data_IF_216588328660
#
_entry.id   IF_216588328660
#
_cell.length_a   1.000
_cell.length_b   1.000
_cell.length_c   1.000
_cell.angle_alpha   90.00
_cell.angle_beta   90.00
_cell.angle_gamma   90.00
#
_symmetry.space_group_name_H-M   'P 1'
#
loop_
_entity.id
_entity.type
_entity.pdbx_description
1 polymer ?
#
# COMPACT_ATOMS: atom_id res chain seq x y z
N UNK A 1 -7.94 -10.82 -11.54
CA UNK A 1 -9.08 -9.65 -10.88
C UNK A 1 -8.48 -8.68 -11.81
N UNK A 2 -9.45 -7.76 -12.15
CA UNK A 2 -8.53 -6.39 -12.80
C UNK A 2 -8.93 -5.45 -11.49
N UNK A 3 -7.94 -4.78 -11.18
CA UNK A 3 -7.88 -3.30 -10.54
C UNK A 3 -8.81 -2.27 -10.32
N UNK A 4 -9.54 -1.73 -10.09
CA UNK A 4 -10.36 -0.22 -10.44
C UNK A 4 -10.30 0.58 -9.20
N UNK A 5 -9.97 0.41 -7.73
CA UNK A 5 -10.17 1.16 -6.59
C UNK A 5 -8.97 0.43 -6.09
N UNK A 6 -7.79 1.73 -5.49
CA UNK A 6 -7.28 1.07 -4.84
C UNK A 6 -7.15 2.18 -3.27
N UNK A 7 -7.04 1.06 -2.33
CA UNK A 7 -7.21 2.04 -0.83
C UNK A 7 -5.81 2.50 -0.57
N UNK A 8 -5.72 3.83 -0.17
CA UNK A 8 -4.06 4.34 0.13
C UNK A 8 -4.10 4.90 1.30
N UNK A 9 -3.03 4.09 2.65
CA UNK A 9 -2.56 4.64 4.01
C UNK A 9 -1.48 4.74 4.11
N UNK A 10 -0.77 5.68 4.75
CA UNK A 10 -1.45 7.38 5.23
C UNK A 10 -1.14 8.26 4.28
N UNK A 11 -1.66 9.00 4.08
CA UNK A 11 -1.38 10.38 3.39
C UNK A 11 -0.08 11.39 3.49
N UNK A 12 1.14 10.73 3.48
CA UNK A 12 2.21 11.34 3.99
C UNK A 12 2.66 11.65 2.42
N UNK A 13 3.93 11.98 2.46
CA UNK A 13 4.56 12.51 0.63
C UNK A 13 4.59 11.03 0.20
N UNK A 14 4.92 10.20 0.67
CA UNK A 14 5.51 8.74 -0.15
C UNK A 14 4.02 8.30 -0.41
N UNK A 15 2.86 8.17 0.68
CA UNK A 15 1.55 7.48 0.36
C UNK A 15 0.65 8.57 -0.54
N UNK A 16 0.64 10.06 -0.60
CA UNK A 16 -0.11 10.91 -1.56
C UNK A 16 0.65 10.25 -2.73
N UNK A 17 2.33 11.00 -2.97
CA UNK A 17 2.98 10.85 -4.15
C UNK A 17 2.49 9.64 -5.03
N UNK A 18 2.22 8.43 -4.27
CA UNK A 18 1.88 7.00 -5.05
C UNK A 18 0.14 7.23 -4.99
N UNK A 19 -0.51 7.54 -4.48
CA UNK A 19 -1.71 7.56 -4.99
C UNK A 19 -1.93 8.67 -6.06
N UNK A 20 -1.24 9.58 -6.07
CA UNK A 20 -1.33 10.63 -6.96
C UNK A 20 -0.91 10.33 -8.51
N UNK A 21 0.26 9.16 -8.33
CA UNK A 21 0.43 8.78 -9.55
C UNK A 21 -0.16 7.82 -10.07
N UNK A 22 -1.24 7.15 -9.43
CA UNK A 22 -2.18 6.29 -9.59
C UNK A 22 -3.26 6.93 -9.99
N UNK A 23 -3.73 8.10 -9.55
CA UNK A 23 -4.54 8.66 -9.74
C UNK A 23 -4.37 9.59 -11.32
N UNK A 24 -3.48 10.06 -11.70
CA UNK A 24 -2.47 10.93 -13.01
C UNK A 24 -3.12 9.32 -14.13
N UNK A 25 -2.65 8.39 -13.61
CA UNK A 25 -2.85 7.43 -14.92
C UNK A 25 -4.35 7.05 -14.86
N UNK A 26 -5.19 7.50 -13.87
CA UNK A 26 -6.94 7.11 -14.85
C UNK A 26 -7.31 6.05 -13.13
N UNK A 27 -6.75 6.10 -12.49
CA UNK A 27 -7.06 4.65 -11.38
C UNK A 27 -7.73 5.53 -10.22
N UNK A 28 -9.04 4.74 -9.74
CA UNK A 28 -9.74 5.86 -8.51
C UNK A 28 -9.14 5.38 -7.46
N UNK A 29 -8.04 6.29 -6.72
CA UNK A 29 -7.96 5.93 -5.45
C UNK A 29 -8.30 6.62 -4.15
N UNK A 30 -9.03 6.15 -3.63
CA UNK A 30 -9.50 6.21 -1.97
C UNK A 30 -8.65 6.66 -0.67
N UNK A 31 -8.88 7.15 0.72
CA UNK A 31 -8.20 6.88 1.72
C UNK A 31 -9.30 7.49 2.91
N UNK A 32 -8.81 6.97 3.72
CA UNK A 32 -9.87 7.73 5.21
C UNK A 32 -9.30 8.89 5.93
N UNK A 33 -9.20 10.01 5.85
CA UNK A 33 -8.92 11.36 6.49
C UNK A 33 -9.53 11.67 7.72
N UNK A 34 -10.20 10.96 8.36
CA UNK A 34 -11.09 10.71 9.75
C UNK A 34 -9.56 11.02 10.89
N UNK A 35 -9.79 11.85 11.33
CA UNK A 35 -8.48 12.20 12.80
C UNK A 35 -7.01 12.51 11.81
N UNK A 36 -7.31 12.62 10.98
CA UNK A 36 -5.92 13.38 9.85
C UNK A 36 -5.73 14.61 10.02
N UNK A 37 -3.76 15.11 10.25
CA UNK A 37 -3.42 16.61 10.00
C UNK A 37 -4.14 17.04 8.98
N UNK A 38 -4.13 18.55 9.29
CA UNK A 38 -4.76 19.59 7.91
C UNK A 38 -3.52 19.22 7.00
N UNK A 39 -1.78 18.87 7.20
CA UNK A 39 -1.19 18.63 6.15
C UNK A 39 -1.23 17.49 5.11
N UNK A 40 -1.66 16.10 6.20
CA UNK A 40 -2.14 14.73 5.46
C UNK A 40 -3.44 15.00 4.52
N UNK A 41 -4.81 16.10 5.10
CA UNK A 41 -5.75 16.25 4.14
C UNK A 41 -5.27 17.20 3.42
N UNK A 42 -4.62 18.24 3.16
CA UNK A 42 -3.49 18.81 1.57
C UNK A 42 -3.45 17.97 0.96
N UNK A 43 -2.30 16.95 1.07
CA UNK A 43 -1.36 16.18 0.24
C UNK A 43 -2.42 15.36 -0.31
N UNK A 44 -3.79 14.58 0.49
CA UNK A 44 -4.58 13.66 -0.10
C UNK A 44 -5.07 14.41 -1.15
N UNK A 45 -5.35 15.68 -1.22
CA UNK A 45 -6.63 16.48 -1.67
C UNK A 45 -5.71 16.79 -3.04
N UNK A 46 -4.61 17.59 -3.27
CA UNK A 46 -3.54 17.77 -3.83
C UNK A 46 -2.87 16.48 -5.05
N UNK A 47 -3.39 15.24 -4.56
CA UNK A 47 -3.18 14.03 -5.23
C UNK A 47 -4.46 13.80 -5.44
N UNK A 48 -5.60 14.11 -5.32
CA UNK A 48 -6.73 13.75 -6.08
C UNK A 48 -7.33 12.27 -5.48
N UNK A 49 -7.00 11.70 -4.17
CA UNK A 49 -7.34 11.29 -3.52
C UNK A 49 -9.08 11.75 -2.98
N UNK A 50 -9.75 10.19 -3.02
CA UNK A 50 -11.22 10.41 -2.46
C UNK A 50 -10.95 10.10 -1.12
N UNK A 51 -11.93 11.07 -0.28
CA UNK A 51 -12.17 10.43 0.87
C UNK A 51 -13.51 9.76 1.54
N UNK A 52 -13.17 8.55 1.95
CA UNK A 52 -14.30 7.84 2.15
C UNK A 52 -14.53 7.83 3.59
N UNK A 53 -14.10 8.57 4.45
CA UNK A 53 -14.84 8.61 5.97
C UNK A 53 -14.27 7.73 7.00
N UNK A 54 -14.20 6.61 6.78
CA UNK A 54 -13.97 5.71 7.42
C UNK A 54 -13.67 4.18 7.20
N UNK A 55 -12.93 3.60 8.32
CA UNK A 55 -11.64 2.46 7.28
C UNK A 55 -13.48 1.21 7.15
N UNK A 56 -14.30 0.99 6.93
CA UNK A 56 -14.97 -0.17 6.94
C UNK A 56 -15.31 0.40 5.29
N UNK A 57 -15.60 1.79 4.77
CA UNK A 57 -15.86 2.24 3.94
C UNK A 57 -14.59 1.79 2.91
N UNK A 58 -13.30 2.14 3.27
CA UNK A 58 -12.13 2.09 2.36
C UNK A 58 -11.88 0.85 2.19
N UNK A 59 -12.07 -0.37 3.33
CA UNK A 59 -11.57 -2.07 2.90
C UNK A 59 -13.17 -2.38 1.73
N UNK A 60 -14.13 -2.07 1.75
CA UNK A 60 -14.95 -2.38 0.95
C UNK A 60 -15.12 -2.25 -0.62
N UNK A 61 -15.07 -1.06 -0.94
CA UNK A 61 -14.34 -0.41 -1.97
C UNK A 61 -13.69 -0.97 -2.36
N UNK A 62 -12.20 -0.89 -1.83
CA UNK A 62 -10.97 -1.34 -2.30
C UNK A 62 -10.56 -2.70 -2.95
N UNK A 63 -9.96 -2.98 -4.45
CA UNK A 63 -9.99 -4.04 -4.61
C UNK A 63 -8.00 -4.58 -3.90
N UNK A 64 -7.26 -3.12 -4.14
CA UNK A 64 -6.15 -3.34 -3.54
C UNK A 64 -5.95 -2.54 -1.98
N UNK A 65 -5.35 -2.24 -1.05
CA UNK A 65 -5.31 -1.70 0.03
C UNK A 65 -3.62 -1.68 0.06
N UNK A 66 -3.01 -0.44 -0.18
CA UNK A 66 -1.68 -0.14 0.44
C UNK A 66 -0.88 0.48 1.81
N UNK A 67 -0.27 0.01 2.46
CA UNK A 67 -0.61 0.48 4.66
C UNK A 67 1.34 1.11 3.63
N UNK A 68 1.12 2.73 3.71
CA UNK A 68 2.49 3.42 3.22
C UNK A 68 2.55 4.34 4.61
N UNK A 69 2.93 3.94 5.79
CA UNK A 69 3.06 4.68 7.13
C UNK A 69 4.78 4.44 7.91
N UNK A 70 4.77 5.64 8.76
CA UNK A 70 5.92 4.96 9.78
C UNK A 70 6.00 3.42 9.92
N UNK A 71 7.43 2.69 10.00
CA UNK A 71 7.51 1.41 10.51
C UNK A 71 6.63 1.26 11.51
N UNK A 72 7.06 1.86 12.60
CA UNK A 72 6.10 1.58 14.50
C UNK A 72 4.86 1.56 13.59
N UNK A 73 3.96 2.14 13.32
CA UNK A 73 3.05 2.22 13.37
C UNK A 73 1.92 0.84 12.07
N UNK A 74 3.09 0.32 11.35
CA UNK A 74 2.61 -0.56 10.53
C UNK A 74 1.76 -2.14 10.73
N UNK A 75 2.36 -2.77 11.92
CA UNK A 75 1.29 -3.67 12.83
C UNK A 75 0.27 -3.06 13.18
N UNK A 76 0.03 -1.98 13.93
CA UNK A 76 -0.91 -1.55 14.17
C UNK A 76 -2.19 -1.17 13.53
N UNK A 77 -1.53 -0.84 12.35
CA UNK A 77 -2.39 -0.84 11.29
C UNK A 77 -2.78 -2.07 10.66
N UNK A 78 -2.25 -2.77 10.42
CA UNK A 78 -2.75 -4.32 10.49
C UNK A 78 -4.10 -4.66 10.81
N UNK A 79 -3.18 -4.77 12.73
CA UNK A 79 -4.46 -4.56 13.52
C UNK A 79 -5.86 -4.31 13.35
N UNK A 80 -5.74 -3.13 12.92
CA UNK A 80 -7.12 -2.30 12.59
C UNK A 80 -7.63 -2.57 11.52
N UNK A 81 -7.28 -2.62 10.32
CA UNK A 81 -7.89 -3.53 9.66
C UNK A 81 -8.42 -4.91 9.33
N UNK A 82 -7.85 -5.73 10.09
CA UNK A 82 -8.13 -6.78 10.40
C UNK A 82 -9.74 -7.60 10.32
N UNK A 83 -10.57 -6.67 11.48
CA UNK A 83 -11.74 -6.76 11.30
C UNK A 83 -12.56 -6.38 10.30
N UNK A 84 -12.18 -5.43 10.14
CA UNK A 84 -12.57 -4.56 8.89
C UNK A 84 -12.87 -5.48 7.34
N UNK A 85 -11.74 -6.50 7.12
CA UNK A 85 -11.29 -7.27 6.24
C UNK A 85 -12.51 -8.31 6.48
N UNK A 86 -12.18 -9.06 7.18
CA UNK A 86 -13.26 -10.40 7.81
C UNK A 86 -15.00 -9.96 7.49
N UNK A 87 -15.31 -8.75 7.77
CA UNK A 87 -16.28 -8.26 7.97
C UNK A 87 -17.00 -7.99 6.06
N UNK A 88 -15.98 -7.59 5.36
CA UNK A 88 -15.94 -7.36 4.35
C UNK A 88 -16.33 -8.48 3.77
N UNK A 89 -16.41 -9.86 4.23
CA UNK A 89 -16.34 -10.85 3.11
C UNK A 89 -15.82 -10.85 1.33
N UNK A 90 -15.06 -10.12 1.44
CA UNK A 90 -14.00 -10.24 -0.23
C UNK A 90 -12.52 -10.57 -0.17
N UNK A 91 -12.55 -10.74 -0.51
CA UNK A 91 -10.68 -11.28 -0.77
C UNK A 91 -10.06 -9.96 -1.40
N UNK A 92 -9.07 -9.27 -0.26
CA UNK A 92 -8.57 -7.58 -0.81
C UNK A 92 -6.53 -8.13 -0.95
N UNK A 93 -6.29 -7.76 -1.72
CA UNK A 93 -4.94 -7.46 -1.59
C UNK A 93 -4.29 -6.18 -1.03
N UNK A 94 -3.69 -6.61 0.20
CA UNK A 94 -2.99 -6.27 1.37
C UNK A 94 -1.29 -5.88 1.07
N UNK A 95 -0.67 -4.55 0.20
CA UNK A 95 -0.16 -4.40 -0.03
C UNK A 95 0.99 -4.07 1.42
N UNK A 96 1.66 -4.29 1.81
CA UNK A 96 2.38 -3.32 3.07
C UNK A 96 3.17 -2.86 2.60
N UNK A 97 3.89 -1.67 2.65
CA UNK A 97 5.01 -1.00 1.95
C UNK A 97 5.89 -0.43 2.90
N UNK A 98 5.90 -0.59 3.82
CA UNK A 98 6.34 -0.11 5.09
C UNK A 98 8.05 -0.37 5.10
N UNK A 99 8.85 0.16 5.93
CA UNK A 99 10.54 0.18 5.55
C UNK A 99 10.39 -0.94 6.99
N UNK A 100 10.02 -1.92 6.91
CA UNK A 100 10.35 -2.99 8.14
C UNK A 100 10.85 -4.03 7.81
N UNK A 101 11.37 -4.86 9.10
CA UNK A 101 11.98 -6.21 8.95
C UNK A 101 11.24 -6.88 8.24
N UNK A 102 12.18 -8.20 7.57
CA UNK A 102 11.22 -9.07 6.69
C UNK A 102 10.38 -10.17 7.89
N UNK A 103 10.81 -10.19 9.33
CA UNK A 103 10.11 -10.87 10.69
C UNK A 103 9.17 -10.23 10.54
N UNK A 104 8.98 -9.17 10.92
CA UNK A 104 7.67 -8.00 10.93
C UNK A 104 6.76 -8.00 9.39
N UNK A 105 7.04 -8.19 8.24
CA UNK A 105 5.97 -8.66 7.36
C UNK A 105 5.36 -9.77 7.31
N UNK A 106 6.33 -10.97 7.67
CA UNK A 106 6.10 -12.24 8.14
C UNK A 106 4.08 -12.22 9.41
N UNK A 107 4.91 -11.20 10.46
CA UNK A 107 3.73 -10.97 11.83
C UNK A 107 2.69 -10.22 10.86
N UNK A 108 2.85 -9.58 10.39
CA UNK A 108 1.35 -8.51 9.20
C UNK A 108 1.25 -9.61 8.19
N UNK A 109 1.54 -10.42 7.74
CA UNK A 109 0.57 -11.27 6.93
C UNK A 109 -0.06 -12.22 7.88
N UNK A 110 1.05 -12.96 8.95
CA UNK A 110 -0.25 -13.65 10.18
C UNK A 110 -1.45 -12.90 10.42
N UNK A 111 -1.55 -11.30 10.47
CA UNK A 111 -2.47 -11.22 11.35
C UNK A 111 -3.80 -10.78 10.22
N UNK A 112 -3.34 -10.75 8.89
CA UNK A 112 -4.36 -10.18 7.81
C UNK A 112 -4.67 -11.23 6.70
N UNK A 113 -3.96 -12.31 6.54
CA UNK A 113 -5.01 -13.46 5.68
C UNK A 113 -5.70 -14.21 6.18
N UNK A 114 -5.53 -14.28 7.38
CA UNK A 114 -6.44 -15.60 8.18
C UNK A 114 -8.06 -14.82 8.27
N UNK A 115 -7.86 -13.62 7.80
CA UNK A 115 -9.28 -13.04 7.65
C UNK A 115 -9.55 -12.20 6.04
N UNK A 116 -8.95 -12.66 5.06
CA UNK A 116 -9.37 -12.80 4.04
C UNK A 116 -8.21 -11.87 2.81
N UNK A 117 -7.65 -11.39 2.90
CA UNK A 117 -6.93 -10.88 2.79
C UNK A 117 -5.64 -11.63 1.87
N UNK A 118 -5.13 -11.02 0.56
CA UNK A 118 -3.87 -11.81 0.14
C UNK A 118 -3.14 -10.57 0.32
N UNK A 119 -2.20 -11.47 1.10
CA UNK A 119 -0.19 -10.39 1.33
C UNK A 119 0.62 -10.29 0.30
N UNK A 120 1.11 -8.98 -0.01
CA UNK A 120 2.35 -8.57 -0.53
C UNK A 120 3.12 -7.80 0.36
N UNK A 121 4.27 -8.22 0.35
CA UNK A 121 5.60 -7.60 0.63
C UNK A 121 5.96 -6.61 0.02
N UNK A 122 5.83 -5.39 -0.06
CA UNK A 122 5.87 -4.36 -0.95
C UNK A 122 7.62 -3.74 -0.08
N UNK A 123 8.60 -3.25 -1.36
CA UNK A 123 9.77 -2.37 -0.66
C UNK A 123 9.98 -0.93 -1.62
N UNK A 124 9.63 0.20 -1.22
CA UNK A 124 9.80 1.01 -2.06
C UNK A 124 10.68 1.95 -1.77
N UNK A 125 12.02 2.03 -2.77
CA UNK A 125 13.36 2.84 -2.91
C UNK A 125 12.80 4.18 -3.55
N UNK A 126 13.44 5.29 -2.88
CA UNK A 126 13.66 6.47 -3.97
C UNK A 126 12.76 7.31 -3.17
N UNK A 127 12.47 8.98 -3.96
CA UNK A 127 11.78 9.92 -3.26
C UNK A 127 10.09 9.28 -3.56
N UNK A 128 9.53 10.25 -3.23
CA UNK A 128 7.82 10.61 -3.55
C UNK A 128 8.07 10.13 -5.02
N UNK A 129 6.70 9.51 -5.49
CA UNK A 129 6.57 9.42 -6.80
C UNK A 129 6.47 10.68 -7.68
N UNK A 130 6.59 11.03 -8.44
CA UNK A 130 6.51 12.59 -9.15
C UNK A 130 6.03 11.85 -10.56
N UNK A 131 4.58 12.45 -11.16
CA UNK A 131 4.14 11.93 -12.26
C UNK A 131 5.18 11.92 -13.40
N UNK A 132 5.88 12.85 -13.83
CA UNK A 132 7.27 13.25 -15.09
C UNK A 132 8.24 13.21 -14.14
N UNK A 133 8.89 12.86 -12.90
CA UNK A 133 10.07 11.79 -12.75
C UNK A 133 9.81 10.75 -11.92
N UNK A 134 8.97 9.64 -12.45
CA UNK A 134 8.97 8.55 -11.88
C UNK A 134 9.99 7.78 -12.03
N UNK A 135 11.02 7.80 -10.62
CA UNK A 135 12.41 7.26 -10.30
C UNK A 135 11.99 6.33 -9.17
N UNK A 136 10.95 6.26 -8.27
CA UNK A 136 10.52 5.54 -7.36
C UNK A 136 10.62 3.78 -7.86
N UNK A 137 10.80 3.15 -7.36
CA UNK A 137 10.50 1.62 -7.21
C UNK A 137 10.25 0.92 -6.42
N UNK A 138 9.34 0.11 -6.72
CA UNK A 138 8.49 -0.85 -6.01
C UNK A 138 8.81 -2.43 -5.81
N UNK A 139 9.56 -2.73 -5.34
CA UNK A 139 9.92 -4.39 -5.17
C UNK A 139 8.98 -5.17 -4.38
N UNK A 140 8.64 -5.93 -5.04
CA UNK A 140 7.25 -6.57 -4.24
C UNK A 140 7.81 -8.10 -4.36
N UNK A 141 7.36 -8.57 -3.00
CA UNK A 141 7.76 -10.53 -3.05
C UNK A 141 6.43 -10.85 -2.11
N UNK A 142 6.24 -12.21 -2.58
CA UNK A 142 5.34 -13.39 -2.16
C UNK A 142 3.91 -13.74 -3.32
N UNK A 143 3.39 -14.73 -2.55
CA UNK A 143 2.85 -15.14 -3.68
C UNK A 143 1.69 -14.14 -4.28
N UNK A 144 1.27 -13.30 -4.04
CA UNK A 144 0.09 -12.29 -4.57
C UNK A 144 1.31 -11.13 -5.15
N UNK A 145 2.51 -11.58 -5.22
CA UNK A 145 3.45 -9.84 -5.78
C UNK A 145 2.90 -9.77 -7.29
N UNK A 146 2.77 -10.97 -8.37
CA UNK A 146 1.89 -10.81 -9.61
C UNK A 146 0.80 -9.50 -9.96
N UNK A 147 -0.02 -10.18 -8.85
CA UNK A 147 -1.53 -9.38 -9.08
C UNK A 147 -1.49 -7.76 -8.05
N UNK A 148 -0.29 -7.25 -7.59
CA UNK A 148 0.58 -6.16 -7.17
C UNK A 148 0.94 -5.35 -8.72
N UNK A 149 1.11 -6.25 -9.40
CA UNK A 149 2.09 -6.23 -10.53
C UNK A 149 1.49 -5.14 -11.32
N UNK A 150 -0.28 -5.71 -11.06
CA UNK A 150 -1.54 -4.65 -12.20
C UNK A 150 -1.07 -2.83 -11.98
N UNK A 151 -0.80 -2.98 -11.05
CA UNK A 151 -0.28 -1.39 -10.86
C UNK A 151 0.96 -0.62 -11.89
N UNK A 152 1.39 -1.37 -12.47
CA UNK A 152 2.74 -0.73 -13.73
C UNK A 152 1.85 -0.55 -14.62
N UNK A 153 0.48 -1.28 -15.26
CA UNK A 153 -0.25 0.20 -15.80
C UNK A 153 -0.95 1.50 -16.16
N UNK A 154 -0.48 1.85 -14.70
CA UNK A 154 -1.34 3.30 -13.72
C UNK A 154 0.04 3.52 -13.26
N UNK A 155 1.42 3.66 -13.99
CA UNK A 155 2.88 3.96 -13.82
C UNK A 155 3.55 4.00 -12.78
N UNK A 156 3.12 2.82 -11.51
CA UNK A 156 4.34 2.34 -10.59
C UNK A 156 5.21 1.45 -11.19
N UNK A 157 6.88 1.98 -11.43
CA UNK A 157 7.74 0.69 -11.54
C UNK A 157 7.80 0.02 -10.78
N UNK A 158 7.22 -1.26 -10.99
CA UNK A 158 7.23 -2.82 -9.98
C UNK A 158 8.21 -3.09 -10.36
N UNK A 159 8.93 -4.43 -9.33
CA UNK A 159 10.30 -4.97 -9.44
C UNK A 159 9.27 -6.32 -9.24
N UNK A 160 9.32 -7.44 -9.64
CA UNK A 160 9.11 -8.53 -8.71
C UNK A 160 10.31 -9.13 -8.43
N UNK A 161 10.64 -9.37 -7.19
CA UNK A 161 11.86 -9.99 -6.59
C UNK A 161 11.52 -11.64 -5.71
N UNK A 162 10.77 -12.17 -6.09
CA UNK A 162 10.11 -13.90 -6.16
C UNK A 162 9.12 -13.67 -4.94
N UNK A 163 8.41 -15.22 -5.15
CA UNK A 163 7.24 -15.34 -4.20
C UNK A 163 7.80 -15.70 -2.78
N UNK A 164 8.65 -15.57 -2.27
CA UNK A 164 8.82 -15.55 -0.16
C UNK A 164 8.72 -14.13 -0.22
N UNK A 165 7.56 -13.97 0.95
CA UNK A 165 7.24 -12.90 1.67
C UNK A 165 9.06 -12.30 2.50
N UNK A 166 9.17 -10.90 2.81
CA UNK A 166 10.25 -11.01 3.14
C UNK A 166 11.47 -10.33 2.24
N UNK A 167 11.46 -11.14 0.93
CA UNK A 167 12.15 -10.70 -0.05
C UNK A 167 12.50 -8.96 -0.52
N UNK A 168 11.09 -8.74 -0.42
CA UNK A 168 11.26 -7.09 -0.39
C UNK A 168 12.07 -6.72 0.22
N UNK A 169 11.42 -7.00 1.39
CA UNK A 169 11.78 -5.95 2.64
C UNK A 169 12.98 -6.41 3.04
N UNK A 170 13.87 -7.26 2.80
CA UNK A 170 15.69 -7.70 2.69
C UNK A 170 16.13 -6.29 2.05
N UNK A 171 15.76 -6.27 0.31
CA UNK A 171 16.35 -5.91 -0.18
C UNK A 171 16.12 -4.05 0.02
N UNK A 172 14.91 -3.47 0.30
CA UNK A 172 14.60 -2.16 0.91
C UNK A 172 15.79 -1.92 2.01
N UNK A 173 16.49 -2.60 3.40
CA UNK A 173 17.10 -3.08 4.34
C UNK A 173 18.14 -2.77 3.80
N UNK A 174 18.73 -3.62 2.66
CA UNK A 174 19.95 -3.55 2.23
C UNK A 174 20.23 -2.08 1.79
N UNK A 175 19.62 -1.19 1.15
CA UNK A 175 19.83 0.20 0.09
C UNK A 175 19.57 1.43 1.67
N UNK A 176 18.65 0.44 2.46
CA UNK A 176 18.80 1.65 3.78
C UNK A 176 20.45 1.45 4.73
N UNK A 177 21.19 0.79 4.59
CA UNK A 177 22.15 0.87 5.21
C UNK A 177 23.46 0.86 4.45
N UNK A 178 23.37 1.61 3.17
CA UNK A 178 24.13 2.13 2.48
C UNK A 178 24.12 3.75 1.96
#
# INVERSE_FOLDING_TARGET
>A
MTVKTVAVIAQGEMGSGTGGQLVHHGLRVITNLTGRSSRSIGLAKDAGMEDVGNDAALINEADMFLSILPPVQAVALAKQMAPHIEASNKSILYADCNAVAPTTKEEIQAIVEPVGANFVDVGILGDPPDPIKNVTRYYASGPYANDFSQLKEYGLNIIHVGDTIGRAAAVKMCFANM
#
